data_IF_909964215621
#
_entry.id   IF_909964215621
#
_cell.length_a   1.000
_cell.length_b   1.000
_cell.length_c   1.000
_cell.angle_alpha   90.00
_cell.angle_beta   90.00
_cell.angle_gamma   90.00
#
_symmetry.space_group_name_H-M   'P 1'
#
loop_
_entity.id
_entity.type
_entity.pdbx_description
1 polymer ?
#
# COMPACT_ATOMS: atom_id res chain seq x y z
N UNK A 1 -5.04 -39.72 -44.39
CA UNK A 1 -3.80 -40.05 -43.82
C UNK A 1 -2.97 -38.52 -43.23
N UNK A 2 -2.54 -38.70 -42.15
CA UNK A 2 -0.99 -37.65 -41.40
C UNK A 2 0.17 -38.03 -41.91
N UNK A 3 0.63 -37.17 -42.50
CA UNK A 3 2.34 -37.00 -42.81
C UNK A 3 2.95 -36.49 -41.82
N UNK A 4 3.59 -37.24 -40.92
CA UNK A 4 4.73 -36.42 -39.94
C UNK A 4 6.37 -37.12 -40.46
N UNK A 5 6.68 -35.54 -40.82
CA UNK A 5 7.88 -35.71 -41.20
C UNK A 5 8.85 -34.99 -40.36
N UNK A 6 9.67 -35.30 -39.11
CA UNK A 6 10.70 -34.46 -38.85
C UNK A 6 12.21 -34.71 -39.20
N UNK A 7 12.85 -33.94 -39.89
CA UNK A 7 14.40 -34.05 -39.69
C UNK A 7 15.48 -33.27 -38.53
N UNK A 8 15.97 -34.16 -38.32
CA UNK A 8 16.56 -33.94 -37.01
C UNK A 8 17.29 -35.18 -35.90
N UNK A 9 18.00 -34.78 -35.30
CA UNK A 9 18.39 -35.53 -34.25
C UNK A 9 18.54 -35.12 -33.13
N UNK A 10 18.02 -34.81 -32.09
CA UNK A 10 16.31 -35.65 -31.61
C UNK A 10 15.44 -34.58 -32.76
N UNK A 11 14.50 -35.54 -33.17
CA UNK A 11 13.57 -35.16 -33.84
C UNK A 11 12.58 -33.43 -33.20
N UNK A 12 11.97 -32.81 -34.20
CA UNK A 12 11.20 -31.21 -33.52
C UNK A 12 9.86 -32.62 -33.33
N UNK A 13 9.59 -33.45 -33.65
CA UNK A 13 8.02 -33.99 -33.46
C UNK A 13 8.27 -35.49 -33.37
N UNK A 14 8.06 -35.91 -32.33
CA UNK A 14 8.05 -38.01 -32.18
C UNK A 14 6.43 -38.27 -30.99
N UNK A 15 6.04 -38.94 -31.94
CA UNK A 15 5.11 -39.77 -31.33
C UNK A 15 5.84 -41.41 -31.46
N UNK A 16 5.78 -41.52 -29.96
CA UNK A 16 5.91 -42.98 -29.64
C UNK A 16 4.76 -43.68 -29.55
N UNK A 17 4.85 -45.48 -29.98
CA UNK A 17 3.74 -46.43 -29.77
C UNK A 17 3.09 -46.47 -28.36
N UNK A 18 3.46 -46.07 -26.97
CA UNK A 18 2.62 -45.83 -25.78
C UNK A 18 2.15 -44.53 -25.50
N UNK A 19 2.32 -43.64 -27.18
CA UNK A 19 1.16 -42.43 -27.04
C UNK A 19 2.47 -41.43 -26.36
N UNK A 20 3.23 -41.44 -26.29
CA UNK A 20 4.15 -39.92 -25.88
C UNK A 20 3.94 -39.07 -26.61
N UNK A 21 3.58 -37.94 -26.80
CA UNK A 21 4.08 -36.96 -27.96
C UNK A 21 5.45 -36.07 -27.13
N UNK A 22 6.13 -35.74 -28.08
CA UNK A 22 7.45 -34.26 -27.73
C UNK A 22 7.32 -33.56 -29.21
N UNK A 23 6.72 -32.48 -29.13
CA UNK A 23 7.12 -31.42 -29.99
C UNK A 23 7.40 -30.38 -29.54
N UNK A 24 8.16 -29.79 -30.69
CA UNK A 24 9.05 -28.19 -30.36
C UNK A 24 7.93 -27.30 -31.18
N UNK A 25 7.52 -25.76 -30.51
CA UNK A 25 6.71 -25.46 -31.89
C UNK A 25 5.69 -25.41 -31.71
N UNK A 26 4.92 -26.27 -31.08
CA UNK A 26 3.04 -26.36 -31.59
C UNK A 26 2.52 -25.14 -31.44
N UNK A 27 1.49 -25.29 -32.13
CA UNK A 27 0.83 -24.29 -32.40
C UNK A 27 -1.10 -24.88 -32.72
N UNK A 28 -1.60 -24.18 -31.14
CA UNK A 28 -2.84 -25.08 -31.14
C UNK A 28 -3.42 -24.20 -30.97
N UNK A 29 -4.41 -24.19 -32.10
CA UNK A 29 -5.69 -23.37 -32.39
C UNK A 29 -7.16 -24.50 -31.85
N UNK A 30 -7.48 -24.02 -30.47
CA UNK A 30 -8.71 -25.00 -29.91
C UNK A 30 -8.61 -25.30 -28.12
N UNK A 31 -8.78 -26.06 -27.95
CA UNK A 31 -9.04 -26.49 -26.23
C UNK A 31 -7.85 -27.32 -26.43
N UNK A 32 -7.22 -26.98 -25.16
CA UNK A 32 -6.34 -28.09 -24.31
C UNK A 32 -6.57 -28.56 -23.09
N UNK A 33 -6.62 -29.63 -23.11
CA UNK A 33 -7.32 -30.60 -21.99
C UNK A 33 -5.90 -31.20 -21.29
N UNK A 34 -5.80 -30.98 -19.96
CA UNK A 34 -4.77 -31.51 -19.50
C UNK A 34 -4.66 -31.79 -17.94
N UNK A 35 -4.52 -33.17 -17.54
CA UNK A 35 -4.92 -33.64 -16.20
C UNK A 35 -3.78 -33.51 -15.22
N UNK A 36 -2.41 -33.21 -15.90
CA UNK A 36 -1.47 -32.59 -14.93
C UNK A 36 -0.25 -31.85 -15.91
N UNK A 37 0.11 -31.09 -15.52
CA UNK A 37 1.53 -30.07 -16.92
C UNK A 37 1.89 -29.04 -15.50
N UNK A 38 3.02 -28.91 -16.34
CA UNK A 38 3.93 -27.82 -15.70
C UNK A 38 4.34 -26.67 -17.36
N UNK A 39 3.66 -25.61 -16.65
CA UNK A 39 3.37 -24.25 -18.00
C UNK A 39 4.86 -23.27 -17.37
N UNK A 40 5.67 -23.14 -18.31
CA UNK A 40 6.98 -22.32 -17.88
C UNK A 40 6.56 -21.00 -19.04
N UNK A 41 6.57 -19.70 -18.63
CA UNK A 41 6.12 -18.34 -19.41
C UNK A 41 5.37 -18.41 -20.34
N UNK A 42 3.87 -18.36 -19.70
CA UNK A 42 2.93 -18.28 -20.54
C UNK A 42 2.31 -17.18 -20.02
N UNK A 43 1.41 -16.52 -21.44
CA UNK A 43 0.81 -15.14 -21.09
C UNK A 43 -0.48 -15.82 -21.46
N UNK A 44 -1.24 -14.84 -20.31
CA UNK A 44 -2.90 -15.30 -20.13
C UNK A 44 -3.37 -14.15 -20.99
N UNK A 45 -3.96 -13.70 -22.32
CA UNK A 45 -4.56 -12.69 -22.45
C UNK A 45 -6.03 -12.09 -21.78
N UNK A 46 -6.34 -13.27 -21.20
CA UNK A 46 -7.92 -12.76 -21.20
C UNK A 46 -7.99 -13.27 -19.29
N UNK A 47 -8.95 -14.41 -19.35
CA UNK A 47 -9.49 -14.44 -17.87
C UNK A 47 -8.85 -16.18 -17.73
N UNK A 48 -8.66 -16.26 -16.69
CA UNK A 48 -8.17 -17.24 -16.21
C UNK A 48 -9.02 -17.90 -14.86
N UNK A 49 -9.35 -18.32 -14.52
CA UNK A 49 -9.79 -19.48 -13.59
C UNK A 49 -8.95 -20.44 -12.80
N UNK A 50 -8.44 -20.26 -11.43
CA UNK A 50 -7.95 -20.88 -10.70
C UNK A 50 -9.09 -21.59 -9.99
N UNK A 51 -9.35 -22.71 -9.94
CA UNK A 51 -9.86 -23.65 -9.05
C UNK A 51 -9.43 -24.57 -7.56
N UNK A 52 -7.87 -24.42 -7.57
CA UNK A 52 -7.11 -24.49 -6.62
C UNK A 52 -6.54 -23.46 -5.36
N UNK A 53 -5.28 -23.66 -5.30
CA UNK A 53 -4.61 -22.71 -4.58
C UNK A 53 -3.69 -22.23 -5.68
N UNK A 54 -3.59 -20.59 -5.02
CA UNK A 54 -2.96 -20.13 -5.83
C UNK A 54 -1.63 -19.29 -4.70
N UNK A 55 -0.09 -19.39 -5.00
CA UNK A 55 0.67 -18.93 -3.85
C UNK A 55 0.31 -17.69 -4.06
N UNK A 56 0.48 -16.80 -3.07
CA UNK A 56 0.73 -15.06 -3.30
C UNK A 56 2.26 -14.94 -3.12
N UNK A 57 3.02 -15.51 -3.15
CA UNK A 57 3.84 -15.35 -3.50
C UNK A 57 4.47 -15.17 -4.88
N UNK A 58 3.69 -15.56 -5.03
CA UNK A 58 4.12 -15.48 -7.08
C UNK A 58 3.29 -14.35 -7.80
N UNK A 59 1.91 -13.70 -7.35
CA UNK A 59 1.23 -12.59 -7.50
C UNK A 59 1.91 -11.48 -7.78
N UNK A 60 2.56 -11.16 -8.84
CA UNK A 60 2.91 -9.62 -9.19
C UNK A 60 1.35 -8.81 -9.43
N UNK A 61 1.33 -8.10 -8.74
CA UNK A 61 0.14 -6.85 -8.69
C UNK A 61 0.07 -6.36 -7.06
N UNK A 62 -0.35 -5.33 -7.19
CA UNK A 62 -0.69 -4.69 -5.82
C UNK A 62 -2.34 -5.05 -5.35
N UNK A 63 -2.72 -6.28 -4.88
CA UNK A 63 -3.78 -5.99 -3.91
C UNK A 63 -4.14 -5.69 -2.79
N UNK A 64 -3.39 -5.59 -2.31
CA UNK A 64 -2.93 -4.76 -0.70
C UNK A 64 -0.81 -4.49 -0.94
N UNK A 65 -0.59 -3.14 -0.50
CA UNK A 65 0.38 -2.85 -0.07
C UNK A 65 0.69 -1.92 1.46
N UNK A 66 1.19 -2.11 1.87
CA UNK A 66 1.73 -1.72 3.14
C UNK A 66 3.11 -1.11 3.10
N UNK A 67 2.84 0.16 3.64
CA UNK A 67 4.46 1.16 4.24
C UNK A 67 3.75 1.73 5.19
N UNK A 68 5.03 1.76 6.22
CA UNK A 68 5.05 2.61 7.37
C UNK A 68 6.30 2.98 7.37
N UNK A 69 6.06 4.68 7.80
CA UNK A 69 7.63 5.72 8.26
C UNK A 69 7.45 6.30 9.35
N UNK A 70 8.61 5.91 9.86
CA UNK A 70 8.41 7.42 11.72
C UNK A 70 8.43 8.87 10.90
N UNK A 71 7.43 10.00 11.80
CA UNK A 71 7.96 11.15 11.75
C UNK A 71 9.15 11.87 11.54
N UNK A 72 9.77 12.59 11.30
CA UNK A 72 11.08 13.34 11.80
C UNK A 72 10.82 13.81 13.14
N UNK A 73 11.84 13.49 13.93
CA UNK A 73 11.75 14.04 15.20
C UNK A 73 13.28 14.59 16.07
N UNK A 74 13.46 15.14 16.95
CA UNK A 74 14.23 15.00 18.27
C UNK A 74 13.87 14.31 19.17
N UNK A 75 14.81 13.93 20.00
CA UNK A 75 14.55 13.27 21.50
C UNK A 75 13.42 14.25 22.05
N UNK A 76 12.44 15.31 21.84
CA UNK A 76 11.76 15.48 22.75
C UNK A 76 10.58 15.94 21.85
N UNK A 77 10.53 16.51 20.82
CA UNK A 77 9.43 16.57 19.54
C UNK A 77 9.68 16.50 18.05
N UNK A 78 8.01 15.56 17.77
CA UNK A 78 7.84 15.52 16.31
C UNK A 78 7.95 16.89 15.43
N UNK A 79 8.49 17.58 14.25
CA UNK A 79 9.10 18.22 13.48
C UNK A 79 9.54 17.80 12.15
N UNK A 80 9.06 18.12 11.13
CA UNK A 80 9.19 17.40 9.60
C UNK A 80 7.80 17.04 8.97
N UNK A 81 8.07 16.70 7.51
CA UNK A 81 7.23 16.35 6.29
C UNK A 81 7.93 14.90 6.09
N UNK A 82 6.55 14.12 5.65
CA UNK A 82 6.30 12.63 5.12
C UNK A 82 5.40 13.27 4.02
N UNK A 83 6.66 13.25 2.98
CA UNK A 83 5.33 12.95 1.00
C UNK A 83 5.02 11.10 1.02
N UNK A 84 4.11 11.19 0.77
CA UNK A 84 3.58 9.72 -0.05
C UNK A 84 3.41 9.92 -1.16
N UNK A 85 4.09 9.07 -2.08
CA UNK A 85 3.48 9.05 -3.30
C UNK A 85 3.17 7.88 -3.85
N UNK A 86 1.28 7.65 -4.70
CA UNK A 86 0.80 6.85 -5.04
C UNK A 86 0.92 6.85 -6.47
N UNK A 87 1.72 6.10 -7.55
CA UNK A 87 1.61 6.07 -8.89
C UNK A 87 0.32 5.81 -9.57
N UNK A 88 -0.04 6.50 -10.23
CA UNK A 88 -1.23 5.83 -11.33
C UNK A 88 -0.85 4.56 -12.31
N UNK A 89 -0.61 4.03 -11.97
CA UNK A 89 -0.46 2.53 -12.59
C UNK A 89 -0.45 1.35 -12.98
N UNK A 90 -2.02 1.25 -12.42
CA UNK A 90 -2.83 0.20 -12.60
C UNK A 90 -4.08 0.84 -12.91
N UNK A 91 -4.40 -0.27 -14.01
CA UNK A 91 -5.75 -0.70 -14.34
C UNK A 91 -6.84 -0.53 -13.96
N UNK A 92 -6.88 -0.89 -12.41
CA UNK A 92 -8.07 -0.58 -11.49
C UNK A 92 -7.92 0.26 -10.83
N UNK A 93 -9.55 0.40 -10.06
CA UNK A 93 -9.56 1.27 -9.00
C UNK A 93 -8.99 0.75 -7.60
N UNK A 94 -8.52 1.53 -6.51
CA UNK A 94 -7.82 1.44 -5.60
C UNK A 94 -8.44 2.41 -4.01
N UNK A 95 -8.25 1.85 -3.40
CA UNK A 95 -8.45 2.42 -1.79
C UNK A 95 -7.15 2.94 -1.23
N UNK A 96 -6.85 3.96 -0.58
CA UNK A 96 -5.84 4.21 0.29
C UNK A 96 -6.44 4.51 1.33
N UNK A 97 -5.77 4.00 2.40
CA UNK A 97 -6.48 3.54 3.67
C UNK A 97 -5.46 4.38 4.56
N UNK A 98 -5.77 5.23 5.37
CA UNK A 98 -4.84 5.88 6.11
C UNK A 98 -5.22 4.85 7.62
N UNK A 99 -4.75 4.13 8.75
CA UNK A 99 -5.31 3.89 9.78
C UNK A 99 -4.85 5.10 10.68
N UNK A 100 -5.35 5.30 12.01
CA UNK A 100 -4.64 6.61 12.93
C UNK A 100 -3.42 6.61 13.05
N UNK A 101 -3.55 8.11 12.90
CA UNK A 101 -2.23 8.84 13.22
C UNK A 101 -2.37 9.31 14.68
N UNK A 102 -1.92 8.99 15.92
CA UNK A 102 -2.09 9.45 17.04
C UNK A 102 -0.80 10.72 17.39
N UNK A 103 -1.51 12.00 17.57
CA UNK A 103 -0.46 13.07 17.64
C UNK A 103 -0.92 13.59 18.93
N UNK A 104 -0.14 14.38 20.42
CA UNK A 104 -0.31 14.97 20.96
C UNK A 104 0.71 15.72 21.24
N UNK A 105 0.46 16.68 22.26
CA UNK A 105 1.41 18.27 23.18
C UNK A 105 1.94 17.51 23.90
N UNK A 106 2.41 18.32 24.60
CA UNK A 106 2.97 17.99 26.53
C UNK A 106 2.41 18.48 27.22
N UNK A 107 2.36 18.41 28.24
CA UNK A 107 1.58 19.00 29.58
C UNK A 107 2.97 19.21 30.60
N UNK A 108 3.32 20.13 30.96
CA UNK A 108 4.59 20.52 32.22
C UNK A 108 4.16 20.88 32.85
N UNK A 109 4.53 20.64 34.39
CA UNK A 109 4.16 21.00 35.80
C UNK A 109 5.70 22.13 35.73
N UNK A 110 5.26 23.16 36.48
CA UNK A 110 6.10 23.72 36.88
C UNK A 110 5.60 24.53 38.84
N UNK A 111 6.41 24.63 39.37
CA UNK A 111 6.29 25.07 40.65
C UNK A 111 6.96 26.20 41.09
N UNK A 112 6.78 27.57 41.82
CA UNK A 112 7.41 28.64 41.74
C UNK A 112 7.60 28.78 43.14
N UNK A 113 8.51 30.04 43.06
CA UNK A 113 9.67 29.81 44.92
C UNK A 113 8.42 29.63 45.73
N UNK A 114 7.19 29.58 45.76
CA UNK A 114 6.18 29.83 46.95
C UNK A 114 5.55 28.60 46.97
N UNK A 115 5.99 27.22 45.96
CA UNK A 115 5.51 26.11 45.90
C UNK A 115 3.94 26.29 45.29
N UNK A 116 3.83 27.12 44.44
CA UNK A 116 2.46 27.15 43.29
C UNK A 116 2.93 26.29 42.17
N UNK A 117 1.87 25.46 42.20
CA UNK A 117 1.81 24.86 40.97
C UNK A 117 0.65 25.45 39.76
N UNK A 118 1.99 25.10 38.19
CA UNK A 118 1.26 26.12 37.15
C UNK A 118 1.48 24.84 35.85
N UNK A 119 1.14 25.51 34.82
CA UNK A 119 0.93 24.02 34.01
C UNK A 119 1.12 25.38 32.67
N UNK A 120 2.51 24.27 31.96
CA UNK A 120 2.62 25.03 30.42
C UNK A 120 2.44 23.57 29.72
N UNK A 121 1.97 24.65 28.48
CA UNK A 121 1.96 23.28 27.24
C UNK A 121 2.81 23.43 26.15
N UNK A 122 3.13 22.00 25.61
CA UNK A 122 3.79 22.15 24.04
C UNK A 122 2.69 21.93 23.26
N UNK A 123 2.56 22.19 22.21
CA UNK A 123 1.81 22.16 21.12
C UNK A 123 1.94 21.04 20.13
N UNK A 124 1.26 20.00 19.64
CA UNK A 124 2.05 19.10 18.78
C UNK A 124 0.38 19.82 17.19
N UNK A 125 0.85 20.47 16.45
CA UNK A 125 0.29 20.59 15.36
C UNK A 125 0.15 19.44 14.09
N UNK A 126 -0.26 18.63 13.63
CA UNK A 126 -0.87 17.70 11.81
C UNK A 126 -1.50 18.46 11.15
N UNK A 127 -0.50 18.57 9.98
CA UNK A 127 -1.08 19.37 8.78
C UNK A 127 -1.44 18.04 7.26
N UNK A 128 -2.41 17.66 6.78
CA UNK A 128 -2.22 16.99 5.64
C UNK A 128 -2.68 17.71 4.20
N UNK A 129 -2.00 17.18 3.35
CA UNK A 129 -2.64 18.01 2.37
C UNK A 129 -2.81 16.51 0.86
N UNK A 130 -3.77 16.29 0.04
CA UNK A 130 -4.24 15.73 -0.89
C UNK A 130 -3.82 16.53 -1.75
N UNK A 131 -3.21 16.59 -2.44
CA UNK A 131 -2.39 17.30 -4.09
C UNK A 131 -2.34 18.51 -4.00
N UNK A 132 -1.70 18.98 -2.61
CA UNK A 132 -1.73 20.34 -2.36
C UNK A 132 -2.69 21.14 -1.86
N UNK A 133 -3.65 20.42 -1.90
CA UNK A 133 -5.11 20.63 -1.21
C UNK A 133 -4.90 20.49 0.34
N UNK A 134 -5.81 21.62 1.29
CA UNK A 134 -5.39 20.94 2.86
C UNK A 134 -6.57 19.76 3.10
N UNK A 135 -6.99 18.74 3.25
CA UNK A 135 -7.71 18.07 3.80
C UNK A 135 -8.07 17.78 5.51
N UNK A 136 -6.90 18.34 6.52
CA UNK A 136 -6.61 18.12 7.52
C UNK A 136 -5.62 18.94 8.26
N UNK A 137 -5.94 19.75 9.34
CA UNK A 137 -5.37 20.30 10.07
C UNK A 137 -5.53 20.32 11.47
N UNK A 138 -4.91 20.02 12.45
CA UNK A 138 -5.28 20.39 13.85
C UNK A 138 -4.43 20.57 14.75
N UNK A 139 -4.50 21.45 15.80
CA UNK A 139 -3.44 21.18 16.84
C UNK A 139 -3.84 20.87 18.14
N UNK A 140 -3.02 20.36 18.76
CA UNK A 140 -3.21 19.94 20.39
C UNK A 140 -2.69 20.16 21.28
N UNK A 141 -2.55 20.11 22.62
CA UNK A 141 -2.01 20.48 23.45
C UNK A 141 -2.17 19.09 24.58
N UNK A 142 -2.63 19.33 25.71
CA UNK A 142 -3.03 17.72 26.31
C UNK A 142 -4.06 16.69 25.60
N UNK A 143 -4.50 17.03 25.11
CA UNK A 143 -5.69 16.35 24.45
C UNK A 143 -4.78 15.25 23.55
N UNK A 144 -5.72 14.09 23.30
CA UNK A 144 -5.21 12.91 21.56
C UNK A 144 -5.90 13.84 20.58
N UNK A 145 -4.93 14.19 19.47
CA UNK A 145 -5.37 14.64 18.29
C UNK A 145 -5.10 13.04 17.13
N UNK A 146 -6.39 13.08 16.25
CA UNK A 146 -6.06 11.34 15.47
C UNK A 146 -6.68 12.12 14.30
N UNK A 147 -5.51 11.64 13.06
CA UNK A 147 -6.18 11.54 11.99
C UNK A 147 -6.09 10.10 11.37
N UNK A 148 -7.43 9.85 10.50
CA UNK A 148 -7.56 9.03 9.47
C UNK A 148 -8.33 9.25 8.52
N UNK A 149 -7.74 8.43 7.19
CA UNK A 149 -8.60 8.43 6.28
C UNK A 149 -8.66 7.06 5.43
N UNK A 150 -9.81 7.40 4.73
CA UNK A 150 -10.36 6.16 3.81
C UNK A 150 -10.13 7.09 1.80
N UNK A 151 -9.14 6.93 0.80
CA UNK A 151 -9.02 7.94 0.08
C UNK A 151 -9.25 7.09 -1.05
N UNK A 152 -10.56 7.30 -1.72
CA UNK A 152 -10.44 6.61 -3.24
C UNK A 152 -9.29 6.95 -4.57
N UNK A 153 -8.93 6.37 -5.02
CA UNK A 153 -7.44 6.50 -5.88
C UNK A 153 -8.26 5.55 -7.02
N UNK A 154 -9.41 5.98 -8.11
CA UNK A 154 -9.82 5.76 -9.68
C UNK A 154 -8.59 5.72 -10.38
N UNK A 155 -8.33 4.35 -11.35
CA UNK A 155 -7.65 3.97 -12.20
C UNK A 155 -7.65 5.69 -13.07
N UNK A 156 -6.68 5.97 -13.97
CA UNK A 156 -6.61 6.95 -14.98
C UNK A 156 -6.44 8.59 -14.31
N UNK A 157 -6.91 8.95 -12.97
CA UNK A 157 -6.53 10.35 -12.65
C UNK A 157 -5.41 10.86 -11.99
N UNK A 158 -4.39 9.88 -12.29
CA UNK A 158 -2.76 10.63 -12.14
C UNK A 158 -2.60 10.15 -10.61
N UNK A 159 -1.61 10.69 -10.26
CA UNK A 159 -0.58 10.18 -8.97
C UNK A 159 -1.06 10.98 -7.94
N UNK A 160 -1.30 9.99 -6.79
CA UNK A 160 -1.93 10.72 -5.80
C UNK A 160 -0.63 11.06 -4.83
N UNK A 161 -0.54 12.40 -4.65
CA UNK A 161 0.30 12.65 -3.44
C UNK A 161 -0.49 13.18 -1.93
N UNK A 162 0.20 12.33 -1.26
CA UNK A 162 -0.18 12.87 0.36
C UNK A 162 1.00 13.74 0.94
N UNK A 163 0.86 14.63 1.70
CA UNK A 163 1.99 15.94 2.51
C UNK A 163 1.06 15.26 4.15
N UNK A 164 2.16 14.84 4.90
CA UNK A 164 1.93 14.93 6.20
C UNK A 164 3.09 16.17 6.83
N UNK A 165 2.79 16.81 7.38
CA UNK A 165 3.49 17.93 7.83
C UNK A 165 3.19 18.05 9.32
N UNK A 166 3.73 17.79 10.76
CA UNK A 166 4.63 18.05 12.59
C UNK A 166 5.15 18.94 12.31
N UNK A 167 4.64 20.01 13.15
CA UNK A 167 5.09 21.08 13.84
C UNK A 167 4.87 20.96 15.37
N UNK A 168 5.86 21.18 16.05
CA UNK A 168 5.81 21.29 17.56
C UNK A 168 6.21 22.36 18.00
N UNK A 169 5.81 23.31 19.06
CA UNK A 169 5.91 24.31 19.22
C UNK A 169 6.07 24.47 20.95
N UNK A 170 6.72 24.92 21.95
CA UNK A 170 6.75 24.96 23.09
C UNK A 170 6.53 26.53 23.86
N UNK A 171 5.51 26.84 24.87
CA UNK A 171 5.51 27.90 25.75
C UNK A 171 6.89 28.74 26.72
N UNK A 172 6.64 30.03 26.33
CA UNK A 172 8.00 30.83 27.24
C UNK A 172 9.01 30.26 26.51
N UNK A 173 9.53 29.63 25.51
CA UNK A 173 10.71 30.00 25.34
C UNK A 173 11.01 27.87 25.47
N UNK A 174 10.57 27.12 26.04
CA UNK A 174 11.05 26.10 26.18
C UNK A 174 10.89 25.14 25.33
N UNK A 175 12.00 24.26 24.97
CA UNK A 175 11.97 23.26 24.09
C UNK A 175 10.53 22.42 24.25
N UNK A 176 9.36 22.53 22.80
CA UNK A 176 8.53 21.56 23.14
C UNK A 176 8.61 20.01 23.77
N UNK A 177 7.66 19.25 24.09
CA UNK A 177 7.70 17.80 23.96
C UNK A 177 6.67 16.87 23.53
N UNK A 178 6.59 16.83 22.64
CA UNK A 178 5.34 16.12 21.79
C UNK A 178 5.62 14.71 21.19
N UNK A 179 4.47 14.29 21.06
CA UNK A 179 4.19 12.77 20.54
C UNK A 179 3.63 12.45 19.40
N UNK A 180 4.10 11.99 18.15
CA UNK A 180 3.40 11.35 17.30
C UNK A 180 3.77 9.90 17.16
N UNK A 181 2.40 9.32 16.39
CA UNK A 181 2.85 7.54 16.03
C UNK A 181 3.10 7.71 14.42
N UNK A 182 3.85 6.81 14.33
CA UNK A 182 4.07 6.20 13.07
C UNK A 182 3.33 6.66 11.92
N UNK A 183 3.16 6.98 10.63
CA UNK A 183 2.79 6.72 9.52
C UNK A 183 2.28 5.44 8.98
N UNK A 184 1.38 4.66 8.82
CA UNK A 184 1.22 3.79 8.45
C UNK A 184 0.17 4.16 6.92
N UNK A 185 0.41 3.20 5.64
CA UNK A 185 -0.26 3.49 4.32
C UNK A 185 -0.79 2.40 4.26
N UNK A 186 -1.95 1.93 3.70
CA UNK A 186 -2.38 0.20 3.23
C UNK A 186 -3.15 1.22 1.63
N UNK A 187 -2.49 0.18 1.02
CA UNK A 187 -2.98 1.06 -0.52
C UNK A 187 -3.73 -0.77 -0.97
N UNK A 188 -4.86 -0.60 -1.30
CA UNK A 188 -5.34 -1.80 -1.79
C UNK A 188 -6.58 -1.73 -3.13
N UNK A 189 -6.72 -3.07 -3.73
CA UNK A 189 -7.97 -3.01 -4.59
C UNK A 189 -8.79 -2.60 -4.42
N UNK A 190 -10.04 -1.70 -4.89
CA UNK A 190 -11.49 -1.37 -4.40
C UNK A 190 -12.34 -2.47 -4.91
N UNK A 191 -13.23 -3.46 -4.33
CA UNK A 191 -14.19 -3.97 -4.64
C UNK A 191 -15.12 -4.17 -4.13
N UNK A 192 -16.12 -3.95 -4.31
CA UNK A 192 -17.51 -3.80 -3.48
C UNK A 192 -18.70 -5.50 -3.43
N UNK A 193 -17.73 -6.46 -4.94
CA UNK A 193 -18.60 -7.55 -4.90
C UNK A 193 -18.74 -8.50 -3.60
N UNK A 194 -19.64 -8.41 -3.08
CA UNK A 194 -20.12 -9.66 -2.50
C UNK A 194 -20.58 -8.54 -0.90
N UNK A 195 -20.88 -7.82 -0.89
CA UNK A 195 -20.77 -6.93 0.20
C UNK A 195 -22.34 -5.97 -0.44
N UNK A 196 -23.12 -6.21 0.96
CA UNK A 196 -23.71 -5.04 0.93
C UNK A 196 -23.86 -4.74 2.85
N UNK A 197 -24.80 -3.30 2.73
CA UNK A 197 -24.88 -2.50 3.86
C UNK A 197 -25.79 -1.80 4.16
N UNK A 198 -26.85 -2.16 4.58
CA UNK A 198 -27.98 -1.64 4.69
C UNK A 198 -28.39 -1.03 6.27
#
# INVERSE_FOLDING_TARGET
AVSITSSGNPPAFSLTPDGRLTAKNADISGSVNANSGTLNNVTINENCQIKGKLSANQIEGDIVKTVSKSFPRTSTYASGTITVRISDDQKFDRQVMIPPVLFRGGKHENFNSNNQQSYWYSTCRLRVTRNGQEIFKQSTTDAQGVFSSVIDMPAGQGTLTLTFTVSSSGANNWTPTTSISDLLVVVMKKSTAGISIS
#
